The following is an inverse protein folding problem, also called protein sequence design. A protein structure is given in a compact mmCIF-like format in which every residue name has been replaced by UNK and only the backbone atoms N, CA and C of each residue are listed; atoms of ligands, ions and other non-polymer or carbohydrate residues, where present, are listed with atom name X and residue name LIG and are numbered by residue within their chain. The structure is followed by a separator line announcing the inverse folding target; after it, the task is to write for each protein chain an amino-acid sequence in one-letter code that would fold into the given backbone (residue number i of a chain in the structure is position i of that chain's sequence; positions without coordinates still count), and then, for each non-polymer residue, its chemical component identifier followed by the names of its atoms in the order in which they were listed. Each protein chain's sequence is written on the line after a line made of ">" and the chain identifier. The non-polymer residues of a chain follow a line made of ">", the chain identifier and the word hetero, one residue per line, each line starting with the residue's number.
data_IF_979351416724
#
_entry.id   IF_979351416724
#
_cell.length_a   1.000
_cell.length_b   1.000
_cell.length_c   1.000
_cell.angle_alpha   90.00
_cell.angle_beta   90.00
_cell.angle_gamma   90.00
#
_symmetry.space_group_name_H-M   'P 1'
#
loop_
_entity.id
_entity.type
_entity.pdbx_description
1 polymer ?
#
# COMPACT_ATOMS: atom_id res chain seq x y z
N UNK A 1 5.00 -32.27 -8.92
CA UNK A 1 6.35 -31.54 -8.18
C UNK A 1 5.61 -30.65 -7.39
N UNK A 2 6.07 -30.32 -6.49
CA UNK A 2 5.76 -29.27 -5.28
C UNK A 2 7.11 -28.14 -5.73
N UNK A 3 6.64 -26.93 -6.38
CA UNK A 3 7.54 -25.96 -6.84
C UNK A 3 8.11 -25.37 -5.41
N UNK A 4 9.04 -25.54 -5.90
CA UNK A 4 10.06 -24.68 -4.53
C UNK A 4 10.31 -23.34 -4.48
N UNK A 5 9.21 -22.70 -3.30
CA UNK A 5 8.90 -21.44 -2.98
C UNK A 5 9.85 -20.61 -2.09
N UNK A 6 11.04 -20.44 -3.09
CA UNK A 6 12.03 -19.33 -2.40
C UNK A 6 11.58 -18.09 -1.37
N UNK A 7 11.35 -17.87 -0.43
CA UNK A 7 11.18 -16.61 0.20
C UNK A 7 12.20 -16.08 0.52
N UNK A 8 13.05 -14.95 0.22
CA UNK A 8 14.04 -13.80 0.04
C UNK A 8 13.26 -12.86 0.79
N UNK A 9 13.79 -12.39 2.37
CA UNK A 9 12.81 -11.71 3.30
C UNK A 9 14.51 -10.80 3.53
N UNK A 10 14.70 -9.71 2.57
CA UNK A 10 15.73 -8.38 2.66
C UNK A 10 15.37 -7.51 3.42
N UNK A 11 16.43 -7.66 4.44
CA UNK A 11 16.31 -6.29 5.68
C UNK A 11 17.24 -5.14 5.58
N UNK A 12 17.04 -3.89 4.70
CA UNK A 12 17.39 -3.32 4.37
C UNK A 12 17.96 -2.33 5.81
N UNK A 13 19.20 -2.53 6.63
CA UNK A 13 19.20 -1.30 7.38
C UNK A 13 20.25 0.03 7.49
N UNK A 14 20.04 0.69 7.22
CA UNK A 14 20.79 1.79 7.41
C UNK A 14 20.98 2.86 8.49
N UNK A 15 22.36 2.92 9.20
CA UNK A 15 21.94 3.92 10.10
C UNK A 15 22.01 5.57 9.25
N UNK A 16 20.49 5.87 10.30
CA UNK A 16 20.03 7.47 10.40
C UNK A 16 21.49 8.23 9.86
N UNK A 17 21.85 8.21 10.18
CA UNK A 17 23.29 9.49 9.70
C UNK A 17 23.86 9.98 8.19
N UNK A 18 23.65 9.09 7.21
CA UNK A 18 23.75 8.88 6.18
C UNK A 18 22.97 9.39 5.06
N UNK A 19 21.70 9.37 5.74
CA UNK A 19 20.16 9.57 4.73
C UNK A 19 20.52 10.50 4.25
N UNK A 20 20.56 11.82 5.01
CA UNK A 20 20.63 13.08 4.26
C UNK A 20 21.32 13.26 3.10
N UNK A 21 22.49 12.44 3.10
CA UNK A 21 23.17 13.21 2.05
C UNK A 21 22.76 12.30 0.68
N UNK A 22 22.09 11.43 1.07
CA UNK A 22 21.12 10.81 -0.15
C UNK A 22 20.33 10.42 -0.46
N UNK A 23 19.36 11.53 0.05
CA UNK A 23 17.74 11.78 -0.17
C UNK A 23 17.60 12.92 -1.27
N UNK A 24 17.97 12.62 -2.31
CA UNK A 24 17.63 13.28 -3.54
C UNK A 24 15.57 12.71 -3.85
N UNK A 25 14.80 13.26 -3.96
CA UNK A 25 13.39 13.19 -4.36
C UNK A 25 13.73 12.76 -5.90
N UNK A 26 13.44 11.54 -6.32
CA UNK A 26 13.01 10.89 -7.75
C UNK A 26 12.69 11.87 -8.20
N UNK A 27 13.49 12.43 -9.55
CA UNK A 27 13.30 13.41 -9.95
C UNK A 27 12.70 12.25 -11.72
N UNK A 28 11.48 12.24 -11.36
CA UNK A 28 10.29 11.48 -12.43
C UNK A 28 9.99 12.08 -13.54
N UNK A 29 9.95 13.33 -13.82
CA UNK A 29 10.33 13.70 -14.89
C UNK A 29 11.76 13.03 -15.98
N UNK A 30 12.71 12.66 -15.49
CA UNK A 30 13.82 12.23 -15.64
C UNK A 30 13.45 10.59 -16.31
N UNK A 31 12.67 10.05 -16.05
CA UNK A 31 12.76 8.89 -16.11
C UNK A 31 11.84 8.32 -17.80
N UNK A 32 12.35 8.12 -18.21
CA UNK A 32 12.37 7.45 -19.75
C UNK A 32 11.39 6.08 -19.83
N UNK A 33 9.81 6.81 -20.01
CA UNK A 33 9.03 5.80 -20.11
C UNK A 33 9.15 4.74 -21.12
N UNK A 34 9.37 3.17 -20.82
CA UNK A 34 8.97 2.49 -21.94
C UNK A 34 7.31 2.13 -21.26
N UNK A 35 6.83 2.77 -23.00
CA UNK A 35 4.87 2.48 -22.45
C UNK A 35 4.51 0.50 -21.95
N UNK A 36 4.25 0.00 -20.90
CA UNK A 36 3.65 -0.91 -20.60
C UNK A 36 2.34 -1.60 -21.09
N UNK A 37 2.12 -1.94 -21.91
CA UNK A 37 1.22 -1.92 -22.79
C UNK A 37 -0.21 -2.68 -21.98
N UNK A 38 0.24 -3.45 -21.34
CA UNK A 38 -0.67 -4.19 -20.25
C UNK A 38 -0.70 -4.59 -18.97
N UNK A 39 -0.30 -2.78 -18.04
CA UNK A 39 -0.55 -2.75 -16.69
C UNK A 39 -1.83 -1.85 -16.47
N UNK A 40 -1.77 -2.20 -15.05
CA UNK A 40 -2.58 -1.41 -14.11
C UNK A 40 -2.43 -1.16 -13.08
N UNK A 41 -2.98 0.04 -12.51
CA UNK A 41 -2.85 0.29 -10.81
C UNK A 41 -4.36 0.88 -10.19
N UNK A 42 -3.95 0.22 -9.02
CA UNK A 42 -4.80 0.61 -7.68
C UNK A 42 -4.09 1.70 -7.13
N UNK A 43 -4.66 2.74 -6.55
CA UNK A 43 -3.57 3.68 -5.35
C UNK A 43 -4.47 4.39 -4.93
N UNK A 44 -4.44 4.07 -3.39
CA UNK A 44 -5.47 4.68 -2.67
C UNK A 44 -4.20 5.62 -1.73
N UNK A 45 -4.76 6.73 -1.43
CA UNK A 45 -3.96 7.85 -0.18
C UNK A 45 -5.11 8.36 0.95
N UNK A 46 -4.67 7.96 2.29
CA UNK A 46 -6.21 8.19 3.05
C UNK A 46 -5.54 9.13 4.16
N UNK A 47 -5.60 10.45 4.17
CA UNK A 47 -4.82 11.35 4.95
C UNK A 47 -5.60 11.47 5.95
N UNK A 48 -6.38 12.22 5.46
CA UNK A 48 -7.43 12.91 6.42
C UNK A 48 -8.73 11.76 6.88
N UNK A 49 -9.41 11.28 7.79
CA UNK A 49 -10.53 10.50 8.36
C UNK A 49 -11.44 11.12 9.20
N UNK A 50 -12.44 10.99 8.78
CA UNK A 50 -13.46 11.43 9.33
C UNK A 50 -13.57 11.45 11.56
N UNK A 51 -12.95 9.91 12.10
CA UNK A 51 -12.93 9.63 13.20
C UNK A 51 -11.92 9.25 14.48
N UNK A 52 -10.87 9.65 13.34
CA UNK A 52 -9.09 8.61 13.59
C UNK A 52 -8.60 10.06 13.37
N UNK A 53 -7.36 9.95 14.14
CA UNK A 53 -6.31 10.93 13.68
C UNK A 53 -5.67 10.81 12.39
N UNK A 54 -5.41 11.73 11.33
CA UNK A 54 -4.62 11.50 10.35
C UNK A 54 -3.28 11.15 9.84
N UNK A 55 -3.19 10.43 8.85
CA UNK A 55 -2.30 9.52 8.34
C UNK A 55 -1.04 10.63 7.96
N UNK A 56 -0.18 11.65 8.20
CA UNK A 56 0.04 12.45 7.74
C UNK A 56 0.68 12.23 6.60
N UNK A 57 0.99 12.86 5.38
CA UNK A 57 1.55 12.54 4.09
C UNK A 57 0.90 11.16 2.74
N UNK A 58 -0.31 10.70 3.37
CA UNK A 58 -0.58 9.74 2.41
C UNK A 58 -0.93 10.21 1.11
N UNK A 59 -1.64 11.03 1.22
CA UNK A 59 -2.27 11.65 -0.50
C UNK A 59 -1.08 12.21 -0.99
N UNK A 60 0.00 12.65 -0.58
CA UNK A 60 1.57 12.96 -1.33
C UNK A 60 1.91 11.86 -2.00
N UNK A 61 2.23 10.95 -1.07
CA UNK A 61 2.94 9.55 -1.01
C UNK A 61 2.14 8.71 -2.48
N UNK A 62 0.20 8.80 -2.32
CA UNK A 62 -0.48 7.97 -3.36
C UNK A 62 -0.20 9.26 -4.63
N UNK A 63 -0.29 10.80 -4.79
CA UNK A 63 0.34 11.24 -5.62
C UNK A 63 1.70 11.23 -6.56
N UNK A 64 2.70 10.84 -5.73
CA UNK A 64 3.88 10.97 -6.21
C UNK A 64 4.13 9.11 -6.50
N UNK A 65 3.52 8.49 -5.99
CA UNK A 65 3.10 6.65 -6.77
C UNK A 65 2.25 6.96 -7.83
N UNK A 66 1.14 7.99 -8.17
CA UNK A 66 0.79 8.11 -9.29
C UNK A 66 1.54 8.72 -10.52
N UNK A 67 2.21 9.84 -10.44
CA UNK A 67 3.55 10.04 -11.11
C UNK A 67 4.07 8.79 -11.40
N UNK A 68 4.97 8.08 -10.21
CA UNK A 68 5.86 7.07 -10.55
C UNK A 68 5.13 6.10 -11.78
N UNK A 69 4.20 5.95 -11.27
CA UNK A 69 2.92 4.73 -12.14
C UNK A 69 2.90 5.21 -13.78
N UNK A 70 2.91 6.45 -14.18
CA UNK A 70 2.43 6.96 -15.41
C UNK A 70 3.87 6.88 -15.91
N UNK A 71 5.06 7.60 -15.52
CA UNK A 71 6.16 7.99 -15.70
C UNK A 71 7.04 7.21 -16.18
N UNK A 72 7.42 6.17 -14.84
CA UNK A 72 8.46 5.11 -14.45
C UNK A 72 7.50 3.60 -14.78
N UNK A 73 6.58 3.58 -14.53
CA UNK A 73 5.90 2.49 -15.00
C UNK A 73 5.43 2.31 -16.46
N UNK A 74 4.93 3.37 -16.78
CA UNK A 74 4.26 4.02 -18.27
C UNK A 74 3.03 3.24 -18.47
N UNK A 75 2.38 3.61 -17.62
CA UNK A 75 0.59 2.89 -17.37
C UNK A 75 -0.05 4.35 -17.50
N UNK A 76 -0.81 3.81 -18.50
CA UNK A 76 -1.54 5.30 -18.86
C UNK A 76 -2.62 5.59 -18.06
N UNK A 77 -3.18 6.96 -18.01
CA UNK A 77 -4.17 7.18 -17.50
C UNK A 77 -5.25 6.42 -16.85
N UNK A 78 -5.59 6.32 -18.11
CA UNK A 78 -6.91 5.55 -18.11
C UNK A 78 -7.05 3.91 -17.20
N UNK A 79 -5.74 3.81 -17.41
CA UNK A 79 -5.62 2.67 -16.37
C UNK A 79 -5.26 2.72 -14.72
N UNK A 80 -5.17 3.75 -14.51
CA UNK A 80 -5.04 4.11 -12.72
C UNK A 80 -6.43 4.50 -12.24
N UNK A 81 -7.01 3.70 -11.20
CA UNK A 81 -7.59 3.98 -10.77
C UNK A 81 -6.97 4.91 -8.97
N UNK A 82 -7.20 5.95 -9.25
CA UNK A 82 -6.38 6.76 -7.55
C UNK A 82 -7.88 7.07 -7.01
N UNK A 83 -7.71 6.80 -5.60
CA UNK A 83 -8.51 7.24 -4.38
C UNK A 83 -8.04 7.44 -3.76
N UNK A 84 -8.26 9.07 -3.20
CA UNK A 84 -7.94 9.77 -2.32
C UNK A 84 -9.04 10.28 -0.95
N UNK A 85 -8.89 10.32 0.05
CA UNK A 85 -9.38 10.59 1.16
C UNK A 85 -11.26 10.13 1.01
N UNK A 86 -11.86 11.07 0.82
CA UNK A 86 -13.10 10.72 0.86
C UNK A 86 -13.66 10.26 -0.29
N UNK A 87 -13.12 10.17 -1.50
CA UNK A 87 -13.41 9.10 -2.33
C UNK A 87 -12.60 7.61 -2.56
N UNK A 88 -11.82 7.38 -0.97
CA UNK A 88 -11.20 6.19 -0.49
C UNK A 88 -12.29 5.93 0.66
N UNK A 89 -13.81 5.66 0.57
CA UNK A 89 -14.70 5.06 1.29
C UNK A 89 -14.59 3.25 1.18
N UNK A 90 -14.94 2.25 2.30
CA UNK A 90 -15.18 1.11 2.15
C UNK A 90 -16.04 0.87 1.00
N UNK A 91 -16.58 1.29 -0.15
CA UNK A 91 -17.22 0.87 -0.81
C UNK A 91 -16.87 1.21 -2.30
N UNK A 92 -16.13 1.90 -2.00
CA UNK A 92 -15.35 2.41 -3.23
C UNK A 92 -14.53 1.92 -3.42
N UNK A 93 -13.59 1.64 -2.17
CA UNK A 93 -12.14 0.41 -2.23
C UNK A 93 -12.93 -0.70 -3.04
N UNK A 94 -13.76 -1.55 -2.09
CA UNK A 94 -13.87 -2.83 -2.44
C UNK A 94 -14.34 -2.77 -4.32
N UNK A 95 -15.05 -1.64 -4.54
CA UNK A 95 -15.87 -2.02 -6.09
C UNK A 95 -14.18 -1.26 -7.15
N UNK A 96 -13.20 -0.64 -6.87
CA UNK A 96 -11.93 -0.65 -7.43
C UNK A 96 -11.35 -2.15 -7.23
N UNK A 97 -11.84 -2.72 -6.88
CA UNK A 97 -10.84 -4.48 -6.69
C UNK A 97 -12.16 -5.75 -7.79
N UNK A 98 -13.18 -5.24 -7.58
CA UNK A 98 -14.34 -6.30 -7.84
C UNK A 98 -14.85 -5.42 -9.09
N UNK A 99 -15.04 -4.29 -9.22
CA UNK A 99 -15.48 -4.08 -10.33
C UNK A 99 -14.92 -3.46 -11.22
N UNK A 100 -13.88 -2.50 -10.98
CA UNK A 100 -13.34 -1.27 -11.97
C UNK A 100 -12.13 -2.58 -12.65
N UNK A 101 -11.43 -2.96 -11.63
CA UNK A 101 -9.92 -4.40 -12.07
C UNK A 101 -10.27 -5.01 -12.99
N UNK A 102 -11.51 -6.33 -12.97
CA UNK A 102 -11.58 -6.91 -13.98
C UNK A 102 -11.93 -6.84 -15.18
N UNK A 103 -12.58 -5.24 -15.33
CA UNK A 103 -12.68 -5.12 -16.68
C UNK A 103 -11.46 -4.85 -17.30
N UNK A 104 -10.55 -4.05 -16.99
CA UNK A 104 -9.13 -3.55 -16.94
C UNK A 104 -8.00 -4.64 -17.14
N UNK A 105 -8.69 -5.61 -16.55
CA UNK A 105 -7.20 -7.23 -16.64
C UNK A 105 -7.51 -7.66 -17.68
N UNK A 106 -6.93 -7.77 -18.64
CA UNK A 106 -6.30 -9.22 -19.85
C UNK A 106 -5.74 -10.44 -19.13
N UNK A 107 -6.36 -11.55 -18.88
CA UNK A 107 -6.26 -12.56 -17.85
C UNK A 107 -4.83 -12.96 -18.24
N UNK A 108 -4.04 -13.73 -17.24
CA UNK A 108 -2.54 -13.68 -17.31
C UNK A 108 -1.39 -13.05 -18.50
N UNK A 109 -2.03 -11.86 -18.51
CA UNK A 109 -1.07 -10.49 -19.35
C UNK A 109 -0.54 -9.58 -19.06
N UNK A 110 -2.22 -9.06 -17.65
CA UNK A 110 -1.85 -7.66 -17.05
C UNK A 110 -1.20 -7.46 -15.80
N UNK A 111 -0.11 -6.64 -15.65
CA UNK A 111 0.90 -6.40 -14.69
C UNK A 111 -0.53 -5.63 -13.37
N UNK A 112 -0.60 -6.06 -12.48
CA UNK A 112 -1.23 -5.33 -11.58
C UNK A 112 -0.23 -4.64 -10.32
N UNK A 113 -0.80 -3.22 -10.11
CA UNK A 113 0.62 -2.48 -9.18
C UNK A 113 -0.62 -2.02 -7.91
N UNK A 114 -0.50 -1.95 -7.07
CA UNK A 114 -1.46 -1.81 -5.78
C UNK A 114 -0.78 -1.04 -5.03
N UNK A 115 -1.02 0.22 -4.38
CA UNK A 115 -0.36 0.73 -3.65
C UNK A 115 -1.67 1.66 -2.40
N UNK A 116 -1.00 1.50 -1.40
CA UNK A 116 -1.87 1.95 -0.30
C UNK A 116 -0.91 2.86 0.97
N UNK A 117 -1.69 4.13 1.01
CA UNK A 117 -0.82 5.15 1.80
C UNK A 117 -1.69 4.99 3.08
N UNK A 118 -1.60 5.11 4.52
CA UNK A 118 -2.47 5.15 5.07
C UNK A 118 -2.64 4.29 6.81
N UNK A 119 -3.50 4.64 7.48
CA UNK A 119 -4.14 3.45 8.27
C UNK A 119 -4.35 2.07 7.93
N UNK A 120 -3.88 1.16 8.86
CA UNK A 120 -3.60 -0.25 9.19
C UNK A 120 -4.13 -0.65 10.30
N UNK A 121 -4.71 -1.99 10.37
CA UNK A 121 -5.20 -2.61 12.03
C UNK A 121 -4.89 -4.15 11.77
N UNK A 122 -3.94 -4.61 13.14
CA UNK A 122 -4.23 -5.96 12.88
C UNK A 122 -5.89 -6.63 13.88
N UNK A 123 -6.69 -7.41 13.46
CA UNK A 123 -7.52 -8.49 14.02
C UNK A 123 -6.61 -8.99 15.48
N UNK A 124 -7.32 -9.04 16.37
CA UNK A 124 -7.14 -10.37 17.48
C UNK A 124 -6.67 -11.92 16.92
N UNK A 125 -7.29 -11.62 15.70
CA UNK A 125 -6.83 -13.16 14.75
C UNK A 125 -5.95 -12.81 13.60
N UNK A 126 -5.37 -12.08 13.98
CA UNK A 126 -3.60 -11.89 13.05
C UNK A 126 -4.24 -11.58 11.29
N UNK A 127 -5.91 -11.00 11.25
CA UNK A 127 -6.28 -10.27 10.07
C UNK A 127 -5.93 -8.95 9.86
N UNK A 128 -5.00 -8.83 8.97
CA UNK A 128 -4.94 -7.55 8.42
C UNK A 128 -6.05 -6.82 7.70
N UNK A 129 -6.13 -5.33 8.18
CA UNK A 129 -7.60 -4.47 7.82
C UNK A 129 -6.83 -2.87 7.16
N UNK A 130 -7.10 -2.34 6.20
CA UNK A 130 -6.87 -1.26 5.95
C UNK A 130 -8.46 -0.16 6.31
N UNK A 131 -7.77 0.76 6.72
CA UNK A 131 -8.86 1.30 7.39
C UNK A 131 -9.37 2.56 6.56
N UNK A 132 -10.68 2.92 6.02
CA UNK A 132 -11.17 3.25 4.96
C UNK A 132 -10.96 4.88 5.60
N UNK A 133 -11.57 6.18 4.64
CA UNK A 133 -12.31 7.38 5.45
C UNK A 133 -12.82 7.49 6.18
N UNK A 134 -13.98 6.59 6.26
CA UNK A 134 -15.21 6.74 7.12
C UNK A 134 -15.08 5.58 8.34
N UNK A 135 -13.63 5.17 8.32
CA UNK A 135 -14.11 4.21 9.33
C UNK A 135 -14.43 4.60 10.45
N UNK A 136 -14.82 3.39 11.29
CA UNK A 136 -15.59 3.65 12.48
C UNK A 136 -14.33 2.70 13.64
N UNK A 137 -14.40 2.88 14.53
CA UNK A 137 -13.35 1.99 15.32
C UNK A 137 -14.22 1.42 16.54
N UNK A 138 -15.33 1.96 16.41
CA UNK A 138 -16.39 1.03 17.19
C UNK A 138 -16.54 -0.44 16.42
N UNK A 139 -17.06 -0.11 15.29
CA UNK A 139 -17.78 -0.77 14.13
C UNK A 139 -16.61 -1.10 13.20
N UNK A 140 -15.42 -1.64 13.45
CA UNK A 140 -14.25 -2.34 12.66
C UNK A 140 -14.21 -3.60 11.31
N UNK A 141 -15.28 -4.56 12.13
CA UNK A 141 -15.44 -5.53 11.43
C UNK A 141 -16.11 -4.91 10.34
N UNK A 142 -17.33 -4.32 10.44
CA UNK A 142 -18.16 -3.47 9.74
C UNK A 142 -17.51 -2.36 8.55
N UNK A 143 -16.47 -1.94 8.99
CA UNK A 143 -16.19 -0.54 8.37
C UNK A 143 -14.65 -0.26 7.54
N UNK A 144 -13.73 -1.64 8.01
CA UNK A 144 -12.46 -1.73 7.87
C UNK A 144 -12.63 -3.03 6.74
N UNK A 145 -11.65 -2.22 5.15
CA UNK A 145 -11.42 -3.12 4.48
C UNK A 145 -10.35 -4.40 4.78
N UNK A 146 -10.85 -5.76 5.06
CA UNK A 146 -9.72 -6.76 4.85
C UNK A 146 -9.01 -6.68 3.84
N UNK A 147 -7.42 -7.06 4.29
CA UNK A 147 -6.71 -7.04 3.24
C UNK A 147 -6.68 -8.80 2.60
N UNK A 148 -7.05 -9.76 2.72
CA UNK A 148 -7.55 -11.33 2.63
C UNK A 148 -8.63 -11.11 1.37
N UNK A 149 -9.51 -10.10 1.67
CA UNK A 149 -10.63 -9.70 0.94
C UNK A 149 -10.49 -9.32 -0.56
N UNK A 150 -9.68 -8.21 -0.64
CA UNK A 150 -8.79 -7.56 -1.75
C UNK A 150 -7.79 -8.58 -2.63
N UNK A 151 -7.24 -9.50 -1.96
CA UNK A 151 -6.17 -9.96 -2.33
C UNK A 151 -7.16 -11.85 -3.47
N UNK A 152 -8.25 -11.76 -2.78
CA UNK A 152 -8.97 -12.30 -3.33
C UNK A 152 -9.67 -12.07 -4.61
N UNK A 153 -10.30 -10.72 -4.10
CA UNK A 153 -10.60 -10.40 -5.51
C UNK A 153 -9.32 -9.82 -6.76
N UNK A 154 -8.31 -9.88 -6.42
CA UNK A 154 -7.21 -9.58 -6.98
C UNK A 154 -6.84 -10.76 -8.20
N UNK A 155 -6.88 -12.28 -7.59
CA UNK A 155 -6.77 -13.56 -7.63
C UNK A 155 -7.88 -13.56 -8.72
N UNK A 156 -8.78 -13.17 -8.62
CA UNK A 156 -10.38 -13.69 -8.86
C UNK A 156 -10.45 -12.88 -10.90
N UNK A 157 -9.45 -11.64 -10.73
CA UNK A 157 -9.05 -11.28 -11.80
C UNK A 157 -8.16 -11.86 -13.04
N UNK A 158 -7.47 -12.62 -12.44
CA UNK A 158 -6.12 -13.41 -12.91
C UNK A 158 -5.28 -12.68 -13.34
N UNK A 159 -4.30 -11.59 -12.99
CA UNK A 159 -3.52 -10.79 -13.52
C UNK A 159 -2.01 -11.74 -13.73
N UNK A 160 -1.38 -11.71 -14.72
CA UNK A 160 -0.41 -11.87 -15.01
C UNK A 160 0.69 -12.05 -13.11
N UNK A 161 0.65 -10.92 -13.06
CA UNK A 161 1.40 -10.92 -11.54
C UNK A 161 0.99 -9.52 -10.58
N UNK A 162 1.27 -9.56 -9.60
CA UNK A 162 0.38 -8.51 -8.57
C UNK A 162 2.05 -7.90 -7.99
N UNK A 163 1.77 -6.57 -7.52
CA UNK A 163 2.86 -5.85 -6.78
C UNK A 163 2.07 -5.03 -6.10
N UNK A 164 2.19 -5.39 -4.69
CA UNK A 164 1.38 -4.13 -3.90
C UNK A 164 2.34 -3.93 -2.71
N UNK A 165 2.19 -2.54 -2.84
CA UNK A 165 3.31 -1.14 -1.46
C UNK A 165 2.31 -0.94 -0.90
N UNK A 166 2.44 -1.13 0.49
CA UNK A 166 1.56 -1.12 1.42
C UNK A 166 2.69 -0.06 2.66
N UNK A 167 2.62 1.08 2.56
CA UNK A 167 2.88 2.16 3.65
C UNK A 167 2.03 2.23 4.27
N UNK A 168 1.96 1.41 5.41
CA UNK A 168 0.78 1.47 6.73
C UNK A 168 1.28 1.05 7.92
N UNK A 169 0.94 1.15 8.87
CA UNK A 169 1.32 1.29 10.48
C UNK A 169 0.25 0.01 10.46
N UNK A 170 0.81 -1.58 11.34
CA UNK A 170 -0.32 -2.26 11.47
C UNK A 170 0.20 -2.86 13.19
N UNK A 171 0.80 -1.30 13.67
CA UNK A 171 0.99 -1.82 15.26
C UNK A 171 -0.36 -1.14 16.03
N UNK A 172 -1.00 -0.58 15.48
CA UNK A 172 -2.42 0.37 15.99
C UNK A 172 -2.13 1.81 16.45
N UNK A 173 -0.96 2.12 15.80
CA UNK A 173 -0.61 3.73 16.43
C UNK A 173 -0.60 4.51 14.94
N UNK A 174 -0.62 5.59 14.99
CA UNK A 174 -0.50 6.65 13.82
C UNK A 174 1.25 6.80 14.05
N UNK A 175 1.47 7.56 12.42
CA UNK A 175 2.97 7.48 12.00
C UNK A 175 3.61 8.69 13.13
N UNK A 176 2.93 9.20 14.23
CA UNK A 176 3.43 10.19 15.17
C UNK A 176 3.48 9.23 16.69
N UNK A 177 3.09 8.12 16.32
CA UNK A 177 3.15 7.62 17.75
C UNK A 177 2.13 7.48 19.04
N UNK A 178 1.29 7.88 18.58
CA UNK A 178 -0.18 7.57 18.91
C UNK A 178 -1.31 6.73 19.16
N UNK A 179 -1.99 6.34 19.52
CA UNK A 179 -2.66 4.92 19.59
C UNK A 179 -3.72 5.34 18.96
N UNK A 180 -4.01 4.41 17.60
CA UNK A 180 -5.15 4.42 16.89
C UNK A 180 -6.57 4.65 17.26
N UNK A 181 -6.61 3.52 18.63
CA UNK A 181 -7.50 3.28 19.36
C UNK A 181 -7.04 2.95 20.91
N UNK A 182 -7.56 3.45 21.37
CA UNK A 182 -7.67 3.39 23.43
C UNK A 182 -7.55 1.78 23.55
N UNK A 183 -7.79 1.05 22.72
CA UNK A 183 -8.24 -0.45 23.17
C UNK A 183 -6.99 -1.16 22.48
N UNK A 184 -6.16 -0.74 21.48
CA UNK A 184 -5.36 -1.40 20.76
C UNK A 184 -4.34 -1.68 21.44
N UNK A 185 -4.20 -2.91 22.11
CA UNK A 185 -3.28 -3.61 22.45
C UNK A 185 -1.96 -3.60 21.21
N UNK A 186 -0.58 -3.45 21.03
CA UNK A 186 0.52 -3.94 20.36
C UNK A 186 0.42 -5.33 20.21
N UNK A 187 0.16 -5.95 18.87
CA UNK A 187 0.08 -7.26 18.25
C UNK A 187 1.27 -7.63 17.51
N UNK A 188 1.99 -8.38 18.06
CA UNK A 188 2.79 -8.92 17.18
C UNK A 188 2.45 -9.89 15.97
N UNK A 189 2.14 -9.40 14.95
CA UNK A 189 1.53 -10.22 14.01
C UNK A 189 2.57 -11.08 13.25
N UNK A 190 2.73 -12.08 13.07
CA UNK A 190 3.45 -13.16 12.28
C UNK A 190 2.69 -13.01 11.21
N UNK A 191 3.17 -12.76 9.79
CA UNK A 191 2.74 -12.46 8.76
C UNK A 191 2.74 -13.82 8.44
N UNK A 192 1.90 -14.71 7.74
CA UNK A 192 1.86 -16.00 7.43
C UNK A 192 2.25 -15.79 5.66
N UNK A 193 3.08 -15.94 5.62
CA UNK A 193 4.49 -16.46 4.42
C UNK A 193 3.71 -16.40 3.39
N UNK A 194 2.78 -18.15 3.82
CA UNK A 194 2.00 -18.95 2.72
C UNK A 194 0.63 -17.71 2.43
N UNK A 195 0.31 -16.79 2.69
CA UNK A 195 -1.18 -15.75 2.75
C UNK A 195 -1.05 -15.41 1.34
N UNK A 196 -0.23 -14.92 0.18
CA UNK A 196 -0.18 -14.86 -1.19
C UNK A 196 0.18 -15.40 -1.83
N UNK A 197 -0.41 -15.21 -3.02
CA UNK A 197 -0.28 -16.68 -4.11
C UNK A 197 1.21 -16.40 -4.68
N UNK A 198 1.88 -17.22 -5.54
CA UNK A 198 2.90 -17.21 -5.78
C UNK A 198 3.58 -16.23 -6.92
N UNK A 199 2.40 -15.43 -7.94
CA UNK A 199 2.18 -14.59 -8.49
C UNK A 199 2.43 -13.13 -7.89
N UNK A 200 2.51 -13.23 -6.65
CA UNK A 200 2.21 -11.66 -5.70
C UNK A 200 3.76 -11.33 -5.05
N UNK A 201 3.93 -9.69 -5.27
CA UNK A 201 5.23 -9.41 -4.71
C UNK A 201 4.55 -8.26 -3.58
N UNK A 202 4.80 -8.60 -2.22
CA UNK A 202 3.67 -7.71 -1.15
C UNK A 202 5.67 -6.70 -0.50
N UNK A 203 5.44 -5.41 -0.76
CA UNK A 203 6.22 -4.50 -0.11
C UNK A 203 6.06 -3.70 1.39
N UNK A 204 6.10 -3.72 2.35
CA UNK A 204 4.88 -3.11 3.18
C UNK A 204 6.12 -2.25 3.98
N UNK A 205 6.06 -0.92 4.23
CA UNK A 205 6.87 -0.26 5.44
C UNK A 205 7.23 -0.71 6.75
N UNK A 206 6.50 -1.46 7.17
CA UNK A 206 6.42 -1.70 8.55
C UNK A 206 6.69 -3.92 8.42
N UNK A 207 8.09 -4.17 8.97
CA UNK A 207 8.01 -5.44 9.65
C UNK A 207 7.38 -5.45 10.75
N UNK A 208 6.30 -6.52 11.31
CA UNK A 208 5.03 -6.98 12.02
C UNK A 208 5.67 -5.84 13.57
N UNK A 209 6.58 -5.24 14.16
CA UNK A 209 7.46 -4.44 14.72
C UNK A 209 7.55 -3.06 14.75
N UNK A 210 7.25 -2.68 13.75
CA UNK A 210 8.45 -1.12 13.59
C UNK A 210 6.77 -0.64 12.92
N UNK A 211 6.79 1.17 13.05
CA UNK A 211 6.30 1.83 12.86
C UNK A 211 6.94 2.74 11.79
N UNK A 212 5.65 2.56 10.91
CA UNK A 212 6.32 3.64 9.90
C UNK A 212 5.90 4.95 9.97
N UNK A 213 7.37 5.81 9.41
CA UNK A 213 7.21 7.02 10.36
C UNK A 213 7.42 8.00 9.24
N UNK A 214 6.54 9.22 9.22
CA UNK A 214 6.84 10.36 8.40
C UNK A 214 8.07 11.67 8.57
N UNK A 215 8.52 11.81 7.09
CA UNK A 215 8.84 12.77 7.41
C UNK A 215 8.77 14.66 7.14
N UNK A 216 8.53 15.53 8.28
CA UNK A 216 7.94 16.68 7.72
C UNK A 216 8.66 17.25 6.88
N UNK A 217 10.36 17.39 6.54
CA UNK A 217 10.99 18.08 5.83
C UNK A 217 11.25 17.20 4.26
N UNK A 218 10.72 15.95 4.40
CA UNK A 218 10.47 15.64 2.73
C UNK A 218 9.28 15.45 2.58
N UNK A 219 8.36 15.49 3.16
CA UNK A 219 6.62 15.44 3.03
C UNK A 219 5.78 14.24 2.51
N UNK A 220 6.89 13.21 3.01
CA UNK A 220 6.31 11.92 2.59
C UNK A 220 6.44 10.57 4.01
N UNK A 221 5.79 9.58 3.91
CA UNK A 221 6.37 8.91 4.54
C UNK A 221 7.63 7.97 4.34
N UNK A 222 8.61 7.59 5.54
CA UNK A 222 10.06 7.63 4.59
C UNK A 222 9.77 6.21 4.11
N UNK A 223 9.09 5.57 4.15
CA UNK A 223 8.98 4.33 2.96
C UNK A 223 8.98 4.54 1.80
N UNK A 224 7.28 5.30 1.64
CA UNK A 224 7.26 5.85 0.65
C UNK A 224 8.55 6.50 -0.42
N UNK A 225 9.37 7.20 0.71
CA UNK A 225 10.43 8.23 -0.42
C UNK A 225 11.65 6.97 -0.54
N UNK A 226 12.47 6.32 0.41
CA UNK A 226 13.14 5.08 0.14
C UNK A 226 12.94 4.53 -1.17
N UNK A 227 11.67 3.91 -1.55
CA UNK A 227 11.09 2.80 -2.01
C UNK A 227 11.07 3.58 -3.36
N UNK A 228 11.81 4.88 -3.36
CA UNK A 228 11.05 5.30 -5.41
C UNK A 228 12.17 4.47 -5.80
N UNK A 229 12.07 4.26 -7.40
CA UNK A 229 12.97 3.63 -8.08
C UNK A 229 14.09 5.05 -8.71
N UNK A 230 15.58 4.44 -8.17
CA UNK A 230 16.42 5.70 -8.42
C UNK A 230 17.09 6.26 -7.06
N UNK A 231 16.50 5.59 -5.91
CA UNK A 231 17.35 5.74 -4.75
C UNK A 231 18.14 4.40 -4.19
#
# INVERSE_FOLDING_TARGET
>A
MYGNTDTKILTVSRPLEDAAEFMSPLNVAKLRTQLTKDAVAIIIGIQDYKRIPKAEFANEDARSFYDYARRGLGIKPENIKMLLDADADDVEIVKAFTNWLPVKVNKDRTEVYVFFSGHGLPSDEGKLYFLPHGVDKDLLARTAVGQKELVVALQAARPKSVTMFIDSCYSGQTRGGENLLASARPVSIKVDENAYPSNFSVISASANSQISSSSPDLKHGIFSYLNRPGN
#
